data_IF_826756238945
#
_entry.id   IF_826756238945
#
_cell.length_a   1.000
_cell.length_b   1.000
_cell.length_c   1.000
_cell.angle_alpha   90.00
_cell.angle_beta   90.00
_cell.angle_gamma   90.00
#
_symmetry.space_group_name_H-M   'P 1'
#
loop_
_entity.id
_entity.type
_entity.pdbx_description
1 polymer ?
#
# COMPACT_ATOMS: atom_id res chain seq x y z
N UNK A 1 -32.18 -8.34 -8.11
CA UNK A 1 -31.81 -8.41 -6.57
C UNK A 1 -32.91 -7.53 -6.47
N UNK A 2 -33.13 -8.06 -4.98
CA UNK A 2 -34.64 -6.97 -4.59
C UNK A 2 -33.75 -5.62 -4.28
N UNK A 3 -34.51 -4.47 -5.03
CA UNK A 3 -33.89 -3.12 -4.90
C UNK A 3 -35.04 -2.91 -3.41
N UNK A 4 -34.03 -1.99 -2.81
CA UNK A 4 -34.27 -1.29 -1.69
C UNK A 4 -35.46 -0.42 -1.47
N UNK A 5 -36.96 -0.70 -1.46
CA UNK A 5 -38.01 0.47 -1.64
C UNK A 5 -37.76 1.60 -0.96
N UNK A 6 -37.52 2.96 -1.64
CA UNK A 6 -37.25 4.06 -1.11
C UNK A 6 -38.48 4.57 -0.01
N UNK A 7 -40.08 4.08 -0.60
CA UNK A 7 -41.00 4.40 0.47
C UNK A 7 -40.80 3.63 1.66
N UNK A 8 -40.43 2.28 1.14
CA UNK A 8 -39.98 1.46 3.26
C UNK A 8 -39.17 2.75 3.63
N UNK A 9 -37.86 2.51 2.86
CA UNK A 9 -36.76 3.09 3.86
C UNK A 9 -37.15 4.42 4.57
N UNK A 10 -37.75 5.17 3.99
CA UNK A 10 -38.56 6.68 4.86
C UNK A 10 -39.71 6.28 5.23
N UNK A 11 -40.00 5.17 5.73
CA UNK A 11 -41.34 4.80 6.16
C UNK A 11 -42.32 5.50 5.99
N UNK A 12 -42.43 6.05 4.71
CA UNK A 12 -43.66 6.02 4.16
C UNK A 12 -44.24 5.69 2.97
N UNK A 13 -46.22 6.18 3.23
CA UNK A 13 -46.43 5.35 1.89
C UNK A 13 -46.44 6.00 0.31
N UNK A 14 -46.72 5.09 -0.26
CA UNK A 14 -46.35 5.64 -1.71
C UNK A 14 -47.16 7.10 -2.69
N UNK A 15 -48.17 7.21 -1.23
CA UNK A 15 -49.04 8.27 -2.10
C UNK A 15 -48.48 9.50 -0.95
N UNK A 16 -47.37 9.14 -0.24
CA UNK A 16 -47.39 10.24 0.72
C UNK A 16 -46.71 11.94 0.19
N UNK A 17 -47.28 12.82 0.77
CA UNK A 17 -46.90 14.31 0.00
C UNK A 17 -45.21 14.51 0.37
N UNK A 18 -45.10 15.55 -0.49
CA UNK A 18 -43.51 16.12 -0.37
C UNK A 18 -43.45 16.75 1.20
N UNK A 19 -44.24 17.25 1.64
CA UNK A 19 -44.33 17.62 3.18
C UNK A 19 -43.90 16.50 4.24
N UNK A 20 -44.99 15.23 3.73
CA UNK A 20 -44.67 14.20 4.66
C UNK A 20 -43.46 13.05 4.48
N UNK A 21 -42.33 13.25 3.31
CA UNK A 21 -41.30 12.66 3.23
C UNK A 21 -40.34 13.67 3.82
N UNK A 22 -40.40 14.74 3.34
CA UNK A 22 -39.44 15.91 4.26
C UNK A 22 -39.49 15.41 5.94
N UNK A 23 -40.49 15.68 6.55
CA UNK A 23 -40.22 15.07 7.86
C UNK A 23 -40.07 14.06 8.37
N UNK A 24 -40.26 12.79 7.37
CA UNK A 24 -40.03 11.58 7.45
C UNK A 24 -38.38 11.92 7.33
N UNK A 25 -37.93 12.23 6.37
CA UNK A 25 -36.52 12.13 6.61
C UNK A 25 -35.48 12.94 7.75
N UNK A 26 -36.35 14.25 7.87
CA UNK A 26 -35.49 14.98 9.07
C UNK A 26 -35.58 13.72 10.14
N UNK A 27 -36.99 13.37 10.56
CA UNK A 27 -36.56 12.47 11.84
C UNK A 27 -35.41 11.39 11.66
N UNK A 28 -35.51 10.58 10.58
CA UNK A 28 -34.53 9.45 10.33
C UNK A 28 -33.50 10.25 10.43
N UNK A 29 -32.81 10.91 9.53
CA UNK A 29 -31.21 11.65 9.63
C UNK A 29 -30.84 12.38 11.08
N UNK A 30 -31.81 12.30 11.77
CA UNK A 30 -31.78 12.77 13.20
C UNK A 30 -31.05 11.16 14.28
N UNK A 31 -31.64 10.68 13.68
CA UNK A 31 -31.30 8.86 14.36
C UNK A 31 -30.44 8.09 13.70
N UNK A 32 -30.06 8.37 12.35
CA UNK A 32 -29.40 7.82 11.39
C UNK A 32 -27.69 8.21 11.19
N UNK A 33 -27.43 9.61 12.13
CA UNK A 33 -26.45 10.50 11.75
C UNK A 33 -25.38 9.49 12.40
N UNK A 34 -24.28 9.60 12.11
CA UNK A 34 -22.87 9.09 12.21
C UNK A 34 -22.11 9.62 13.16
N UNK A 35 -22.44 10.31 13.91
CA UNK A 35 -22.31 10.80 15.00
C UNK A 35 -23.03 10.10 16.19
N UNK A 36 -23.94 9.54 16.24
CA UNK A 36 -25.06 8.92 17.02
C UNK A 36 -24.93 7.68 16.99
N UNK A 37 -24.41 6.70 16.28
CA UNK A 37 -24.51 5.87 16.06
C UNK A 37 -24.84 5.08 14.38
N UNK A 38 -24.56 5.88 13.65
CA UNK A 38 -25.65 5.44 12.85
C UNK A 38 -24.22 5.48 11.30
N UNK A 39 -24.27 4.11 10.46
CA UNK A 39 -22.89 3.97 9.45
C UNK A 39 -23.44 4.90 8.07
N UNK A 40 -21.99 5.05 7.33
CA UNK A 40 -22.08 6.16 6.74
C UNK A 40 -22.67 5.50 5.32
N UNK A 41 -23.01 4.54 5.39
CA UNK A 41 -23.93 3.84 3.97
C UNK A 41 -25.61 3.44 4.17
N UNK A 42 -25.54 3.53 4.97
CA UNK A 42 -27.15 3.88 5.45
C UNK A 42 -27.66 5.24 5.44
N UNK A 43 -26.48 6.22 5.96
CA UNK A 43 -27.18 7.66 5.65
C UNK A 43 -26.98 7.81 4.25
N UNK A 44 -26.45 7.66 3.43
CA UNK A 44 -26.26 7.74 2.19
C UNK A 44 -27.43 7.54 1.61
N UNK A 45 -27.67 5.75 2.04
CA UNK A 45 -28.90 5.31 1.14
C UNK A 45 -30.78 6.49 1.10
N UNK A 46 -29.96 6.52 2.99
CA UNK A 46 -31.50 7.52 3.46
C UNK A 46 -31.52 8.88 2.24
N UNK A 47 -30.37 9.80 1.98
CA UNK A 47 -30.03 10.68 1.31
C UNK A 47 -30.98 10.42 -0.07
N UNK A 48 -30.18 9.49 -0.71
CA UNK A 48 -30.77 9.06 -1.87
C UNK A 48 -32.02 9.20 -2.30
N UNK A 49 -32.54 8.53 -1.18
CA UNK A 49 -34.71 8.04 -1.19
C UNK A 49 -35.17 9.04 -1.14
N UNK A 50 -34.80 10.41 -0.14
CA UNK A 50 -35.21 11.82 -0.13
C UNK A 50 -34.89 12.35 -1.36
N UNK A 51 -33.78 12.52 -1.89
CA UNK A 51 -33.31 13.48 -3.10
C UNK A 51 -34.58 12.56 -4.02
N UNK A 52 -34.65 11.42 -4.38
CA UNK A 52 -35.25 10.65 -5.49
C UNK A 52 -36.61 11.09 -5.23
N UNK A 53 -37.13 10.87 -4.31
CA UNK A 53 -38.97 11.05 -3.67
C UNK A 53 -39.13 12.65 -3.15
N UNK A 54 -38.71 13.32 -3.43
CA UNK A 54 -38.56 14.74 -2.88
C UNK A 54 -38.65 15.85 -4.08
N UNK A 55 -37.94 15.40 -5.57
CA UNK A 55 -38.59 15.48 -6.77
C UNK A 55 -39.24 15.17 -7.86
N UNK A 56 -40.42 15.55 -8.15
CA UNK A 56 -41.96 14.99 -8.73
C UNK A 56 -41.06 14.38 -9.73
N UNK A 57 -39.88 14.78 -10.25
CA UNK A 57 -39.48 13.86 -12.13
C UNK A 57 -38.91 12.37 -11.42
N UNK A 58 -38.37 13.03 -10.57
CA UNK A 58 -37.06 11.79 -10.22
C UNK A 58 -38.35 10.77 -9.95
N UNK A 59 -39.12 11.58 -9.23
CA UNK A 59 -40.24 10.15 -8.32
C UNK A 59 -41.30 9.74 -9.60
N UNK A 60 -41.79 10.20 -10.44
CA UNK A 60 -42.48 9.82 -11.59
C UNK A 60 -41.33 8.44 -12.56
N UNK A 61 -40.38 9.53 -12.36
CA UNK A 61 -39.40 7.68 -13.13
C UNK A 61 -38.75 6.80 -12.01
N UNK A 62 -38.88 6.86 -11.12
CA UNK A 62 -38.60 5.71 -9.68
C UNK A 62 -40.39 4.77 -9.95
N UNK A 63 -41.44 5.91 -9.75
CA UNK A 63 -42.54 5.18 -9.83
C UNK A 63 -42.78 4.14 -11.12
N UNK A 64 -42.12 4.97 -12.09
CA UNK A 64 -41.98 3.95 -13.30
C UNK A 64 -41.80 2.83 -13.53
N UNK A 65 -40.19 3.04 -13.51
CA UNK A 65 -39.90 1.87 -13.11
C UNK A 65 -40.22 0.69 -12.10
N UNK A 66 -40.82 0.68 -10.72
CA UNK A 66 -40.83 -0.08 -9.92
C UNK A 66 -41.88 -0.80 -11.03
N UNK A 67 -42.87 -0.22 -11.46
CA UNK A 67 -44.49 -1.07 -12.61
C UNK A 67 -43.92 -1.81 -13.35
N UNK A 68 -42.78 -1.43 -13.80
CA UNK A 68 -41.89 -2.31 -15.14
C UNK A 68 -41.87 -3.95 -14.31
N UNK A 69 -41.50 -3.57 -13.52
CA UNK A 69 -40.66 -5.17 -12.31
C UNK A 69 -42.01 -5.98 -11.92
N UNK A 70 -43.63 -5.16 -11.85
CA UNK A 70 -44.96 -6.14 -11.30
C UNK A 70 -45.17 -5.99 -12.05
N UNK A 71 -45.07 -6.10 -13.51
CA UNK A 71 -45.86 -6.72 -14.89
C UNK A 71 -45.46 -7.61 -15.99
N UNK A 72 -44.76 -8.79 -15.46
CA UNK A 72 -44.01 -9.56 -15.89
C UNK A 72 -45.49 -11.04 -16.33
N UNK A 73 -46.21 -10.92 -17.18
CA UNK A 73 -47.37 -11.80 -17.46
C UNK A 73 -46.67 -13.22 -17.41
N UNK A 74 -47.86 -14.20 -16.61
CA UNK A 74 -47.41 -15.71 -16.00
C UNK A 74 -46.90 -16.57 -18.02
N UNK A 75 -45.79 -17.75 -17.20
CA UNK A 75 -45.45 -18.42 -17.72
C UNK A 75 -46.01 -19.32 -18.75
N UNK A 76 -45.61 -19.50 -20.03
CA UNK A 76 -45.31 -20.45 -20.88
C UNK A 76 -44.38 -20.83 -21.51
N UNK A 77 -44.15 -22.46 -21.67
CA UNK A 77 -42.55 -22.58 -22.15
C UNK A 77 -43.01 -23.09 -23.92
N UNK A 78 -42.46 -22.11 -24.43
CA UNK A 78 -41.94 -22.65 -25.76
C UNK A 78 -40.33 -22.90 -25.63
N UNK A 79 -40.25 -23.90 -26.80
CA UNK A 79 -38.67 -24.82 -26.37
C UNK A 79 -37.64 -23.91 -27.31
N UNK A 80 -36.86 -24.38 -26.24
CA UNK A 80 -35.53 -23.58 -26.78
C UNK A 80 -34.92 -22.94 -28.06
N UNK A 81 -35.27 -21.69 -28.23
CA UNK A 81 -33.86 -21.08 -29.23
C UNK A 81 -33.42 -20.59 -28.04
N UNK A 82 -32.38 -20.91 -28.58
CA UNK A 82 -30.69 -20.73 -27.73
C UNK A 82 -30.44 -19.21 -27.47
N UNK A 83 -31.03 -19.35 -25.80
CA UNK A 83 -30.80 -17.45 -24.91
C UNK A 83 -29.24 -17.12 -25.66
N UNK A 84 -29.24 -16.23 -26.65
CA UNK A 84 -28.24 -15.62 -27.12
C UNK A 84 -28.03 -14.73 -25.63
N UNK A 85 -26.96 -15.29 -24.79
CA UNK A 85 -26.94 -14.40 -23.43
C UNK A 85 -26.65 -12.81 -24.19
N UNK A 86 -27.29 -11.98 -23.37
CA UNK A 86 -27.85 -10.54 -23.98
C UNK A 86 -25.86 -10.36 -23.10
N UNK A 87 -25.17 -10.41 -24.44
CA UNK A 87 -23.62 -9.68 -24.37
C UNK A 87 -24.03 -8.35 -23.12
N UNK A 88 -23.54 -8.99 -21.52
CA UNK A 88 -23.00 -7.92 -20.68
C UNK A 88 -22.02 -7.55 -21.11
N UNK A 89 -22.23 -6.08 -21.55
CA UNK A 89 -21.18 -5.14 -22.07
C UNK A 89 -20.88 -4.24 -20.59
N UNK A 90 -19.71 -5.05 -19.56
CA UNK A 90 -19.30 -4.55 -18.49
C UNK A 90 -18.44 -5.75 -17.84
N UNK A 91 -18.67 -5.72 -16.27
CA UNK A 91 -17.87 -6.24 -15.64
C UNK A 91 -18.29 -7.76 -15.72
N UNK A 92 -17.95 -8.78 -15.24
CA UNK A 92 -18.84 -10.14 -14.78
C UNK A 92 -18.77 -10.03 -12.83
N UNK A 93 -20.13 -10.02 -12.63
CA UNK A 93 -19.99 -10.52 -10.69
C UNK A 93 -19.53 -11.48 -10.32
N UNK A 94 -19.35 -12.94 -11.19
CA UNK A 94 -19.54 -13.97 -10.68
C UNK A 94 -17.78 -14.39 -11.36
N UNK A 95 -17.20 -13.52 -11.44
CA UNK A 95 -15.92 -13.74 -12.41
C UNK A 95 -14.80 -13.91 -11.07
N UNK A 96 -13.80 -14.77 -10.69
CA UNK A 96 -13.10 -14.57 -9.88
C UNK A 96 -11.37 -14.41 -10.66
N UNK A 97 -11.14 -13.44 -10.38
CA UNK A 97 -9.45 -13.19 -10.88
C UNK A 97 -8.69 -14.48 -10.27
N UNK A 98 -7.79 -14.81 -10.77
CA UNK A 98 -6.46 -16.03 -10.28
C UNK A 98 -5.38 -15.51 -10.97
N UNK A 99 -4.69 -15.83 -9.33
CA UNK A 99 -2.99 -15.83 -9.85
C UNK A 99 -2.34 -15.85 -10.74
N UNK A 100 -1.38 -15.41 -11.77
CA UNK A 100 -0.90 -15.89 -13.11
C UNK A 100 -0.12 -16.82 -12.83
N UNK A 101 -0.16 -18.04 -13.45
CA UNK A 101 1.17 -19.42 -13.41
C UNK A 101 2.58 -18.57 -14.23
N UNK A 102 3.08 -18.45 -13.24
CA UNK A 102 4.91 -17.76 -13.82
C UNK A 102 5.79 -19.29 -14.08
N UNK A 103 6.23 -19.54 -14.78
CA UNK A 103 7.27 -20.42 -14.95
C UNK A 103 8.44 -19.56 -14.20
N UNK A 104 9.12 -20.07 -13.75
CA UNK A 104 10.56 -20.01 -12.74
C UNK A 104 11.45 -19.77 -13.98
N UNK A 105 11.71 -20.38 -14.81
CA UNK A 105 12.68 -19.96 -15.80
C UNK A 105 12.37 -18.88 -16.80
N UNK A 106 10.89 -18.51 -16.90
CA UNK A 106 10.82 -17.14 -17.16
C UNK A 106 11.21 -15.69 -16.28
N UNK A 107 11.99 -15.91 -15.18
CA UNK A 107 11.96 -14.65 -14.47
C UNK A 107 14.00 -14.86 -13.93
N UNK A 108 14.29 -13.50 -14.47
CA UNK A 108 15.53 -13.75 -14.77
C UNK A 108 16.73 -13.92 -13.32
N UNK A 109 15.93 -13.33 -12.42
CA UNK A 109 16.58 -12.92 -11.51
C UNK A 109 16.46 -14.00 -10.30
N UNK A 110 15.87 -15.42 -10.16
CA UNK A 110 15.16 -16.07 -9.65
C UNK A 110 16.08 -16.70 -9.21
N UNK A 111 16.96 -17.66 -10.01
CA UNK A 111 18.59 -18.29 -9.55
C UNK A 111 19.46 -17.85 -9.17
N UNK A 112 19.73 -15.97 -9.89
CA UNK A 112 20.48 -15.65 -9.35
C UNK A 112 20.28 -14.85 -7.92
N UNK A 113 19.64 -15.36 -6.91
CA UNK A 113 19.42 -14.89 -5.89
C UNK A 113 19.60 -16.00 -4.85
N UNK A 114 20.36 -16.16 -3.48
CA UNK A 114 20.68 -17.14 -2.95
C UNK A 114 19.33 -16.46 -1.73
N UNK A 115 18.15 -17.20 -1.38
CA UNK A 115 17.39 -17.07 -0.32
C UNK A 115 18.06 -17.09 0.98
N UNK A 116 18.80 -17.70 1.24
CA UNK A 116 19.73 -17.74 2.77
C UNK A 116 20.67 -17.24 2.98
N UNK A 117 21.09 -16.38 2.01
CA UNK A 117 22.04 -15.04 2.29
C UNK A 117 21.82 -14.45 3.26
N UNK A 118 22.92 -13.68 3.99
CA UNK A 118 22.69 -13.08 5.34
C UNK A 118 22.24 -11.64 4.81
N UNK A 119 21.77 -10.93 5.14
CA UNK A 119 21.05 -9.97 5.59
C UNK A 119 22.01 -8.76 5.73
N UNK A 120 22.21 -7.76 4.98
CA UNK A 120 22.80 -6.41 5.73
C UNK A 120 22.00 -5.46 5.97
N UNK A 121 21.95 -5.23 7.08
CA UNK A 121 20.75 -3.81 7.89
C UNK A 121 21.68 -2.23 7.80
N UNK A 122 21.38 -1.85 6.40
CA UNK A 122 21.47 -0.04 6.40
C UNK A 122 20.88 1.09 7.11
N UNK A 123 21.13 2.03 7.28
CA UNK A 123 22.59 2.39 7.36
C UNK A 123 23.55 1.47 7.97
N UNK A 124 25.05 1.78 8.12
CA UNK A 124 25.76 0.95 8.72
C UNK A 124 26.57 2.19 9.54
N UNK A 125 25.50 2.82 10.42
CA UNK A 125 25.59 3.82 11.36
C UNK A 125 26.54 2.93 12.30
N UNK A 126 27.48 3.19 12.00
CA UNK A 126 29.06 3.52 13.10
C UNK A 126 29.50 4.36 12.49
N UNK A 127 30.36 4.83 13.34
CA UNK A 127 31.96 4.95 13.15
C UNK A 127 32.07 3.76 12.89
N UNK A 128 33.22 3.43 11.70
CA UNK A 128 33.98 2.39 11.29
C UNK A 128 34.76 2.01 12.82
N UNK A 129 34.65 0.76 13.18
CA UNK A 129 35.21 0.42 14.13
C UNK A 129 36.89 1.45 14.49
N UNK A 130 37.25 1.61 13.37
CA UNK A 130 39.07 2.16 13.03
C UNK A 130 39.20 3.43 13.54
N UNK A 131 37.86 4.79 13.12
CA UNK A 131 38.15 5.65 13.89
C UNK A 131 38.04 5.51 15.77
N UNK A 132 37.09 4.69 16.22
CA UNK A 132 36.51 4.33 17.46
C UNK A 132 37.73 3.75 18.42
N UNK A 133 37.99 2.83 17.83
CA UNK A 133 39.11 1.89 18.49
C UNK A 133 40.75 2.46 18.40
N UNK A 134 41.00 3.45 17.38
CA UNK A 134 42.03 4.32 17.07
C UNK A 134 41.55 5.53 17.73
N UNK A 135 40.44 6.34 18.28
CA UNK A 135 40.26 7.25 19.56
C UNK A 135 40.62 6.57 20.71
N UNK A 136 40.54 5.61 21.02
CA UNK A 136 40.50 4.75 22.28
C UNK A 136 41.99 4.86 22.33
N UNK A 137 42.43 3.60 21.55
CA UNK A 137 44.22 4.02 21.22
C UNK A 137 44.85 4.84 21.62
N UNK A 138 44.57 6.08 20.85
CA UNK A 138 45.47 7.15 20.82
C UNK A 138 45.07 8.39 21.99
N UNK A 139 43.80 7.53 22.82
CA UNK A 139 43.53 8.67 23.90
C UNK A 139 44.71 7.95 25.25
N UNK A 140 44.69 6.55 25.06
CA UNK A 140 45.56 5.92 26.23
C UNK A 140 47.12 5.71 25.32
N UNK A 141 47.59 5.95 24.67
CA UNK A 141 49.12 6.28 24.30
C UNK A 141 49.12 7.75 24.71
N UNK A 142 48.22 8.81 25.00
CA UNK A 142 48.27 9.82 25.05
C UNK A 142 48.83 10.04 27.03
N UNK A 143 47.77 9.25 27.54
CA UNK A 143 47.75 9.12 28.55
C UNK A 143 49.24 8.24 29.26
N UNK A 144 49.94 7.35 28.71
CA UNK A 144 50.70 6.68 28.35
C UNK A 144 52.33 7.92 28.54
N UNK A 145 52.22 8.64 27.29
CA UNK A 145 53.12 9.69 27.06
C UNK A 145 53.40 10.60 28.04
N UNK A 146 51.76 11.25 28.67
CA UNK A 146 52.22 11.88 29.60
C UNK A 146 52.89 11.39 31.39
N UNK A 147 52.55 10.08 31.03
CA UNK A 147 53.35 9.07 32.76
C UNK A 147 54.98 9.40 32.29
N UNK A 148 55.23 9.11 30.91
CA UNK A 148 56.68 8.93 30.70
C UNK A 148 57.53 10.38 30.71
N UNK A 149 56.84 11.48 30.92
CA UNK A 149 57.78 12.52 30.85
C UNK A 149 57.35 13.66 32.09
N UNK A 150 58.91 13.94 32.56
CA UNK A 150 58.65 15.20 33.62
C UNK A 150 58.12 16.31 33.37
N UNK A 151 56.99 16.71 33.90
CA UNK A 151 56.59 17.97 33.29
C UNK A 151 56.28 19.19 34.09
N UNK A 152 56.77 20.25 33.79
CA UNK A 152 55.96 21.20 35.06
C UNK A 152 54.62 21.48 35.32
N UNK A 153 54.43 21.94 37.03
CA UNK A 153 53.48 22.06 37.39
C UNK A 153 51.83 22.39 36.13
N UNK A 154 52.64 23.55 35.61
CA UNK A 154 51.86 24.24 34.23
C UNK A 154 51.42 23.04 33.62
N UNK A 155 52.29 22.73 32.90
CA UNK A 155 52.55 21.75 31.92
C UNK A 155 51.61 20.53 31.80
N UNK A 156 51.78 19.52 33.10
CA UNK A 156 50.66 18.81 34.03
C UNK A 156 49.66 19.11 33.73
N UNK A 157 49.03 20.46 34.57
CA UNK A 157 47.31 20.91 34.85
C UNK A 157 47.01 20.84 33.03
N UNK A 158 47.84 21.53 31.95
CA UNK A 158 47.44 21.61 30.63
C UNK A 158 46.92 20.14 30.34
N UNK A 159 48.03 19.53 30.75
CA UNK A 159 47.96 17.85 29.61
C UNK A 159 46.61 17.44 30.56
N UNK A 160 46.51 17.02 31.90
CA UNK A 160 45.49 16.80 32.25
C UNK A 160 44.04 16.81 32.15
N UNK A 161 44.11 18.25 31.75
CA UNK A 161 42.98 19.01 31.34
C UNK A 161 42.60 18.44 29.86
N UNK A 162 43.40 18.29 28.98
CA UNK A 162 43.55 17.98 27.88
C UNK A 162 42.70 16.30 27.42
N UNK A 163 43.49 15.54 28.92
CA UNK A 163 43.14 14.22 28.71
C UNK A 163 41.65 13.77 29.13
N UNK A 164 40.85 14.74 30.30
CA UNK A 164 39.57 15.01 30.88
C UNK A 164 38.94 15.40 29.54
N UNK A 165 38.98 16.18 28.73
CA UNK A 165 38.57 16.75 27.37
C UNK A 165 38.48 15.34 26.55
N UNK A 166 39.32 15.39 26.43
CA UNK A 166 39.34 14.17 25.10
C UNK A 166 38.85 12.87 25.37
N UNK A 167 38.91 12.52 26.70
CA UNK A 167 38.19 11.20 27.66
C UNK A 167 37.05 11.44 27.21
N UNK A 168 36.37 12.58 28.11
CA UNK A 168 34.89 13.03 27.48
C UNK A 168 34.15 12.66 26.00
N UNK A 169 35.44 13.35 25.20
CA UNK A 169 34.94 12.69 23.81
C UNK A 169 34.74 11.33 23.85
N UNK A 170 35.55 10.63 23.90
CA UNK A 170 35.62 8.93 23.81
C UNK A 170 34.88 8.83 24.24
N UNK A 171 33.93 8.86 25.86
CA UNK A 171 32.57 8.18 26.82
C UNK A 171 31.91 8.47 25.31
N UNK A 172 31.94 9.97 24.58
CA UNK A 172 30.21 10.04 23.92
C UNK A 172 30.42 9.58 22.90
N UNK A 173 31.60 9.30 22.23
CA UNK A 173 31.51 8.34 20.94
C UNK A 173 31.35 7.01 21.31
N UNK A 174 31.87 6.38 22.35
CA UNK A 174 31.58 5.02 22.83
C UNK A 174 30.26 4.46 22.87
N UNK A 175 29.61 5.49 23.79
CA UNK A 175 28.13 5.77 24.26
C UNK A 175 27.26 5.70 22.66
N UNK A 176 27.79 6.24 21.91
CA UNK A 176 26.95 6.38 20.94
C UNK A 176 27.33 5.44 20.16
N UNK A 177 28.44 4.37 19.52
CA UNK A 177 28.72 3.22 19.37
C UNK A 177 27.89 2.07 19.84
N UNK A 178 28.34 2.11 21.10
CA UNK A 178 27.31 0.85 22.20
C UNK A 178 25.49 1.07 21.83
N UNK A 179 24.97 2.07 21.81
CA UNK A 179 23.69 2.45 21.59
C UNK A 179 23.06 1.96 20.25
N UNK A 180 24.12 2.13 19.22
CA UNK A 180 24.01 2.02 17.55
C UNK A 180 23.85 0.57 17.38
N UNK A 181 25.06 -0.12 17.86
CA UNK A 181 25.03 -1.54 17.82
C UNK A 181 24.19 -2.16 18.68
N UNK A 182 23.51 -1.80 19.73
CA UNK A 182 22.22 -2.48 20.63
C UNK A 182 21.18 -2.45 19.67
N UNK A 183 20.66 -0.77 18.95
CA UNK A 183 19.58 -0.65 18.32
C UNK A 183 19.72 -1.94 17.01
N UNK A 184 21.08 -1.81 16.82
CA UNK A 184 21.05 -3.03 15.45
C UNK A 184 20.92 -4.43 15.58
N UNK A 185 21.16 -4.53 17.19
CA UNK A 185 20.89 -6.35 17.83
C UNK A 185 19.32 -6.53 17.91
N UNK A 186 18.47 -5.66 18.21
CA UNK A 186 17.46 -5.34 18.96
C UNK A 186 16.06 -5.35 17.70
N UNK A 187 16.97 -4.40 16.36
CA UNK A 187 15.73 -4.21 14.72
C UNK A 187 16.11 -5.87 14.28
N UNK A 188 17.38 -6.48 14.52
CA UNK A 188 17.07 -7.71 13.75
C UNK A 188 16.97 -8.82 14.89
N UNK A 189 16.77 -9.14 16.16
CA UNK A 189 16.03 -9.80 16.41
C UNK A 189 14.46 -9.79 16.81
N UNK A 190 13.68 -8.64 16.50
CA UNK A 190 12.39 -8.05 16.36
C UNK A 190 11.86 -8.89 15.17
N UNK A 191 12.45 -7.81 13.75
CA UNK A 191 12.00 -7.79 13.02
C UNK A 191 13.07 -8.47 11.63
N UNK A 192 14.02 -9.18 12.03
CA UNK A 192 15.11 -10.17 10.77
C UNK A 192 14.02 -11.02 10.36
N UNK A 193 13.50 -11.90 10.95
CA UNK A 193 12.72 -13.23 10.44
C UNK A 193 11.62 -12.74 9.98
N UNK A 194 10.93 -11.82 10.00
CA UNK A 194 9.68 -11.24 9.44
C UNK A 194 9.66 -10.80 8.36
N UNK A 195 9.23 -11.01 7.29
CA UNK A 195 9.07 -10.94 5.72
C UNK A 195 7.98 -10.24 5.48
N UNK A 196 6.70 -10.32 6.02
CA UNK A 196 5.56 -9.45 5.58
C UNK A 196 4.63 -9.16 6.84
N UNK A 197 4.51 -7.78 6.88
CA UNK A 197 3.61 -6.35 7.85
C UNK A 197 2.34 -5.87 7.74
N UNK A 198 1.91 -5.38 8.64
CA UNK A 198 0.09 -5.44 7.96
C UNK A 198 -0.84 -6.76 8.04
N UNK A 199 -2.26 -6.43 8.21
CA UNK A 199 -2.76 -6.90 7.63
C UNK A 199 -3.04 -7.48 6.44
N UNK A 200 -3.54 -8.34 5.63
CA UNK A 200 -3.98 -8.87 4.37
C UNK A 200 -5.80 -8.32 4.64
N UNK A 201 -5.54 -7.85 3.57
CA UNK A 201 -6.87 -7.29 3.09
C UNK A 201 -8.06 -8.61 3.68
N UNK A 202 -9.28 -7.96 4.47
CA UNK A 202 -10.36 -8.88 4.66
C UNK A 202 -10.92 -9.35 3.55
N UNK A 203 -11.37 -10.91 3.92
CA UNK A 203 -12.35 -12.20 2.88
C UNK A 203 -13.09 -11.01 2.03
N UNK A 204 -13.36 -9.96 1.80
CA UNK A 204 -14.50 -9.31 1.38
C UNK A 204 -14.00 -9.58 -0.27
N UNK A 205 -15.29 -9.75 -0.94
CA UNK A 205 -14.61 -9.68 -2.28
C UNK A 205 -14.42 -8.86 -3.18
N UNK A 206 -14.74 -7.62 -2.43
CA UNK A 206 -14.38 -6.09 -2.89
C UNK A 206 -12.52 -6.05 -3.03
N UNK A 207 -11.72 -6.70 -1.93
CA UNK A 207 -10.60 -7.00 -1.70
C UNK A 207 -10.06 -7.85 -2.20
N UNK A 208 -10.22 -8.12 -3.39
CA UNK A 208 -9.73 -9.56 -4.06
C UNK A 208 -8.72 -9.38 -4.63
N UNK A 209 -8.39 -8.32 -5.27
CA UNK A 209 -7.29 -8.04 -6.15
C UNK A 209 -5.73 -7.31 -5.25
N UNK A 210 -6.78 -6.92 -3.81
CA UNK A 210 -5.51 -6.77 -2.88
C UNK A 210 -5.03 -7.96 -2.05
N UNK A 211 -5.70 -9.17 -1.91
CA UNK A 211 -5.46 -10.11 -1.43
C UNK A 211 -4.49 -11.02 -2.20
N UNK A 212 -4.73 -11.32 -3.95
CA UNK A 212 -4.61 -11.21 -4.93
C UNK A 212 -2.62 -10.95 -4.71
N UNK A 213 -2.39 -9.83 -4.78
CA UNK A 213 -1.10 -8.49 -4.85
C UNK A 213 -0.55 -9.22 -3.68
N UNK A 214 -1.15 -9.45 -2.35
CA UNK A 214 -0.39 -9.76 -1.52
C UNK A 214 -0.15 -11.34 -1.61
N UNK A 215 -0.72 -12.44 -1.82
CA UNK A 215 -0.02 -13.63 -2.22
C UNK A 215 0.70 -13.59 -3.31
N UNK A 216 0.97 -13.10 -4.39
CA UNK A 216 1.75 -13.05 -5.54
C UNK A 216 3.32 -11.90 -4.85
N UNK A 217 3.42 -11.56 -3.96
CA UNK A 217 4.49 -10.90 -3.60
C UNK A 217 4.80 -11.60 -2.36
N UNK A 218 4.14 -12.71 -1.56
CA UNK A 218 4.52 -13.44 -0.62
C UNK A 218 5.27 -15.13 -0.82
N UNK A 219 4.71 -14.96 -2.87
CA UNK A 219 4.82 -16.18 -3.07
C UNK A 219 6.45 -16.03 -3.75
N UNK A 220 6.31 -14.86 -4.71
CA UNK A 220 7.76 -14.82 -5.74
C UNK A 220 8.84 -13.89 -4.83
N UNK A 221 8.30 -12.31 -4.69
CA UNK A 221 9.16 -11.38 -3.70
C UNK A 221 9.78 -11.37 -2.51
N UNK A 222 9.24 -12.49 -1.84
CA UNK A 222 9.50 -12.95 -0.48
C UNK A 222 10.79 -13.69 -0.77
N UNK A 223 11.48 -14.25 -2.06
CA UNK A 223 12.43 -15.09 -2.64
C UNK A 223 13.75 -14.28 -2.02
N UNK A 224 13.53 -13.01 -2.30
CA UNK A 224 14.20 -11.85 -1.63
C UNK A 224 14.74 -11.92 -0.94
N UNK A 225 15.96 -12.11 0.33
CA UNK A 225 16.53 -12.11 1.47
C UNK A 225 16.08 -10.25 2.17
N UNK A 226 16.05 -9.40 1.29
CA UNK A 226 15.96 -8.05 1.92
C UNK A 226 14.36 -7.82 1.34
N UNK A 227 13.50 -8.74 0.82
CA UNK A 227 12.49 -7.91 0.59
C UNK A 227 11.74 -8.14 2.00
N UNK A 228 10.76 -6.88 2.10
CA UNK A 228 9.66 -6.59 3.00
C UNK A 228 8.60 -5.97 2.71
N UNK A 229 8.13 -7.13 2.89
CA UNK A 229 6.50 -6.47 2.21
C UNK A 229 5.60 -5.98 3.25
N UNK A 230 4.73 -4.90 2.94
CA UNK A 230 4.35 -3.89 3.67
C UNK A 230 2.67 -4.04 3.44
N UNK A 231 1.24 -4.27 3.85
CA UNK A 231 0.11 -4.30 3.67
C UNK A 231 -0.66 -3.17 4.28
N UNK A 232 -1.45 -2.72 3.73
CA UNK A 232 -2.23 -1.47 3.84
C UNK A 232 -1.42 -0.18 4.42
N UNK A 233 -1.22 0.96 3.75
CA UNK A 233 -0.39 2.11 3.80
C UNK A 233 -1.02 2.76 4.37
N UNK A 234 -1.16 3.68 5.15
CA UNK A 234 -1.24 5.31 5.02
C UNK A 234 -0.80 6.26 4.67
N UNK A 235 -1.22 7.28 4.19
CA UNK A 235 0.09 8.64 4.01
C UNK A 235 0.33 9.41 5.45
N UNK A 236 1.15 10.23 5.41
CA UNK A 236 1.68 10.61 6.64
C UNK A 236 0.51 11.52 6.62
N UNK A 237 -0.30 11.49 8.08
CA UNK A 237 -1.12 12.33 8.78
C UNK A 237 -2.51 11.33 8.29
N UNK A 238 -2.90 10.39 7.49
CA UNK A 238 -3.91 10.14 6.81
C UNK A 238 -4.19 8.81 7.87
N UNK A 239 -5.45 8.93 8.51
CA UNK A 239 -5.85 7.53 9.05
C UNK A 239 -6.73 6.72 8.46
N UNK A 240 -6.36 6.20 6.93
CA UNK A 240 -6.41 5.61 6.23
C UNK A 240 -5.94 4.80 5.33
N UNK A 241 -6.57 3.56 4.38
CA UNK A 241 -5.64 2.56 3.67
C UNK A 241 -5.45 3.51 1.81
N UNK A 242 -4.39 4.55 2.11
CA UNK A 242 -4.49 4.95 0.78
C UNK A 242 -3.64 4.00 -0.33
N UNK A 243 -2.57 3.66 0.47
CA UNK A 243 -1.53 2.28 -0.37
C UNK A 243 -2.21 1.48 -0.08
N UNK A 244 -2.36 -0.03 -0.86
CA UNK A 244 -2.93 -1.40 -0.66
C UNK A 244 -1.67 -2.12 -0.43
N UNK A 245 -0.20 -2.26 -0.72
CA UNK A 245 1.09 -2.56 -0.68
C UNK A 245 1.89 -1.76 -0.89
N UNK A 246 3.40 -2.18 -0.31
CA UNK A 246 4.32 -1.64 -0.66
C UNK A 246 5.54 -2.76 -0.13
N UNK A 247 6.78 -3.11 -0.82
CA UNK A 247 7.67 -3.59 -0.94
C UNK A 247 9.01 -2.69 -0.88
N UNK A 248 9.59 -3.41 0.14
CA UNK A 248 11.29 -2.57 -0.11
C UNK A 248 12.20 -3.29 -0.13
N UNK A 249 13.26 -3.50 -0.26
CA UNK A 249 14.23 -3.89 -0.95
C UNK A 249 15.76 -2.89 -0.98
N UNK A 250 16.56 -3.39 -0.06
CA UNK A 250 17.49 -2.62 0.01
C UNK A 250 17.05 -0.94 -0.14
N UNK A 251 17.24 -0.01 -0.79
CA UNK A 251 16.85 1.33 -0.73
C UNK A 251 16.10 1.64 -2.49
N UNK A 252 15.44 0.74 -2.27
CA UNK A 252 13.98 0.28 -3.38
C UNK A 252 12.89 0.07 -2.48
N UNK A 253 12.08 1.31 -3.38
CA UNK A 253 10.26 1.14 -2.25
C UNK A 253 9.70 0.52 -3.56
N UNK A 254 8.88 0.12 -3.72
CA UNK A 254 7.66 -0.28 -4.67
C UNK A 254 6.19 -0.10 -3.64
N UNK A 255 6.00 0.96 -4.20
CA UNK A 255 4.06 1.21 -4.17
C UNK A 255 2.89 1.03 -4.82
N UNK A 256 2.01 -0.25 -4.36
CA UNK A 256 1.42 -1.11 -5.03
C UNK A 256 0.27 -0.84 -4.72
N UNK A 257 -0.66 -0.31 -6.12
CA UNK A 257 -1.83 -0.36 -6.43
C UNK A 257 -2.68 -1.70 -6.68
N UNK A 258 -4.10 -2.37 -5.92
CA UNK A 258 -4.46 -3.57 -6.90
C UNK A 258 -5.79 -3.23 -7.48
N UNK A 259 -5.91 -2.94 -8.80
CA UNK A 259 -7.35 -2.95 -9.32
C UNK A 259 -8.02 -4.13 -10.39
N UNK A 260 -9.27 -4.05 -10.53
CA UNK A 260 -9.97 -4.47 -11.22
C UNK A 260 -10.54 -4.29 -11.69
N UNK A 261 -10.49 -4.19 -13.02
CA UNK A 261 -10.55 -3.92 -14.44
C UNK A 261 -11.03 -4.51 -15.30
N UNK A 262 -11.67 -4.22 -16.41
CA UNK A 262 -11.79 -4.64 -17.53
C UNK A 262 -10.61 -5.11 -18.73
N UNK A 263 -10.53 -6.57 -19.34
CA UNK A 263 -10.04 -7.17 -19.98
C UNK A 263 -9.70 -6.02 -21.09
N UNK A 264 -8.50 -5.53 -21.34
CA UNK A 264 -7.54 -4.80 -22.67
C UNK A 264 -6.46 -4.61 -22.29
N UNK A 265 -5.89 -3.48 -23.50
CA UNK A 265 -4.56 -3.06 -23.49
C UNK A 265 -4.29 -1.81 -22.37
N UNK A 266 -3.77 -1.54 -21.38
CA UNK A 266 -3.34 -0.15 -20.64
C UNK A 266 -2.32 -0.25 -21.05
N UNK A 267 -2.30 1.21 -20.69
CA UNK A 267 -0.76 2.25 -21.31
C UNK A 267 -1.04 3.84 -20.12
N UNK A 268 0.27 3.90 -19.88
CA UNK A 268 0.15 5.40 -19.13
C UNK A 268 0.81 6.19 -20.26
N UNK A 269 0.30 7.40 -19.88
CA UNK A 269 1.22 8.49 -20.86
C UNK A 269 2.25 9.28 -19.64
N UNK A 270 3.29 10.33 -19.87
CA UNK A 270 4.54 10.82 -18.72
C UNK A 270 3.71 11.65 -18.23
N UNK A 271 2.06 11.85 -18.42
CA UNK A 271 1.88 13.03 -17.23
C UNK A 271 0.94 12.21 -16.17
N UNK A 272 1.16 10.43 -16.44
CA UNK A 272 0.69 10.07 -15.44
C UNK A 272 -1.31 9.30 -16.10
N UNK A 273 -1.65 9.68 -17.17
CA UNK A 273 -2.44 9.50 -17.84
C UNK A 273 -3.11 8.25 -18.42
N UNK A 274 -3.76 7.66 -17.58
CA UNK A 274 -4.47 6.06 -18.28
C UNK A 274 -5.00 5.79 -19.62
N UNK A 275 -4.74 5.25 -20.21
CA UNK A 275 -5.47 5.06 -21.44
C UNK A 275 -5.61 3.00 -21.13
N UNK A 276 -6.98 3.43 -22.26
CA UNK A 276 -7.23 1.54 -22.69
C UNK A 276 -7.79 1.06 -23.77
N UNK A 277 -7.09 0.18 -24.32
CA UNK A 277 -7.39 -0.29 -25.96
C UNK A 277 -7.24 1.59 -26.64
N UNK A 278 -6.43 2.32 -26.73
CA UNK A 278 -6.06 3.59 -27.14
C UNK A 278 -6.92 4.93 -26.94
N UNK A 279 -8.13 4.60 -25.74
CA UNK A 279 -8.77 5.61 -25.18
C UNK A 279 -8.54 6.02 -23.82
N UNK A 280 -8.64 7.01 -23.44
CA UNK A 280 -8.68 7.52 -21.85
C UNK A 280 -9.22 6.88 -21.12
N UNK A 281 -8.59 6.31 -20.14
CA UNK A 281 -9.30 5.66 -19.08
C UNK A 281 -9.60 5.98 -17.89
N UNK A 282 -10.79 6.76 -18.00
CA UNK A 282 -11.49 7.26 -16.76
C UNK A 282 -11.80 6.47 -15.31
N UNK A 283 -11.51 4.89 -15.48
CA UNK A 283 -12.47 4.04 -14.95
C UNK A 283 -11.32 4.04 -12.97
N UNK A 284 -10.73 4.64 -13.22
CA UNK A 284 -10.50 4.86 -11.60
C UNK A 284 -9.24 5.95 -10.83
N UNK A 285 -9.50 6.73 -10.52
CA UNK A 285 -8.22 7.62 -10.65
C UNK A 285 -7.14 6.61 -8.93
N UNK A 286 -5.82 6.68 -9.83
CA UNK A 286 -5.11 6.53 -9.25
C UNK A 286 -4.28 7.38 -8.20
N UNK A 287 -4.47 7.24 -6.85
CA UNK A 287 -3.76 8.04 -5.80
C UNK A 287 -2.05 7.60 -5.92
N UNK A 288 -1.39 7.12 -6.29
CA UNK A 288 0.01 6.53 -6.49
C UNK A 288 1.43 7.34 -7.22
N UNK A 289 0.68 8.41 -8.26
CA UNK A 289 1.97 9.24 -8.63
C UNK A 289 1.55 10.01 -7.51
N UNK A 290 1.12 10.72 -6.37
CA UNK A 290 0.75 11.42 -5.38
C UNK A 290 1.45 10.49 -3.65
N UNK A 291 1.34 9.43 -3.89
CA UNK A 291 1.82 8.48 -3.05
C UNK A 291 3.24 8.45 -3.72
N UNK A 292 3.89 8.31 -4.61
CA UNK A 292 5.13 7.96 -4.25
C UNK A 292 6.29 9.47 -4.36
N UNK A 293 5.47 10.50 -5.11
CA UNK A 293 5.89 11.72 -4.43
C UNK A 293 6.28 12.19 -3.18
N UNK A 294 5.22 11.95 -2.00
CA UNK A 294 5.13 11.69 -0.59
C UNK A 294 6.28 10.72 0.07
N UNK A 295 6.12 9.60 -0.26
CA UNK A 295 7.22 8.75 -0.32
C UNK A 295 8.84 9.06 -0.29
N UNK A 296 9.04 9.55 -1.45
CA UNK A 296 10.13 9.85 -1.97
C UNK A 296 11.13 10.91 -0.94
N UNK A 297 9.45 12.08 -0.67
CA UNK A 297 10.43 13.03 0.14
C UNK A 297 10.21 12.87 1.84
N UNK A 298 9.13 11.63 1.90
CA UNK A 298 9.40 11.36 3.28
C UNK A 298 10.94 10.08 3.44
N UNK A 299 11.29 9.70 2.38
CA UNK A 299 12.32 8.62 2.19
C UNK A 299 14.06 9.19 1.41
N UNK A 300 14.90 9.81 1.95
CA UNK A 300 15.65 10.48 1.32
C UNK A 300 16.84 9.79 0.66
N UNK A 301 17.30 9.66 -0.32
CA UNK A 301 17.87 8.78 -0.78
C UNK A 301 17.46 7.43 -0.85
N UNK A 302 15.98 6.96 -0.88
CA UNK A 302 15.47 5.38 -1.74
C UNK A 302 14.91 5.64 -3.03
N UNK A 303 15.34 5.12 -3.58
CA UNK A 303 14.24 5.38 -5.18
C UNK A 303 13.08 4.63 -5.01
N UNK A 304 12.08 5.44 -5.31
CA UNK A 304 10.55 4.92 -5.14
C UNK A 304 10.07 5.00 -6.65
N UNK A 305 8.93 3.71 -6.28
CA UNK A 305 8.36 3.52 -7.65
C UNK A 305 6.75 3.24 -7.29
N UNK A 306 5.56 3.21 -8.65
CA UNK A 306 4.43 2.99 -8.31
C UNK A 306 4.23 1.85 -9.59
N UNK A 307 3.51 0.84 -8.80
CA UNK A 307 2.96 -0.07 -9.80
C UNK A 307 1.32 -0.06 -9.42
N UNK A 308 0.56 0.00 -10.27
CA UNK A 308 -1.16 -0.34 -10.79
C UNK A 308 -0.62 -1.77 -11.32
N UNK A 309 -1.22 -2.76 -10.23
CA UNK A 309 -1.33 -4.12 -10.62
C UNK A 309 -3.33 -4.22 -11.07
N UNK A 310 -3.07 -4.58 -12.54
CA UNK A 310 -4.50 -4.76 -13.35
C UNK A 310 -4.93 -6.15 -13.20
N UNK A 311 -5.95 -6.64 -12.35
CA UNK A 311 -6.58 -7.77 -12.52
C UNK A 311 -7.67 -7.85 -13.32
N UNK A 312 -8.13 -9.02 -14.38
CA UNK A 312 -9.39 -8.65 -14.76
C UNK A 312 -10.60 -8.94 -14.23
N UNK A 313 -11.71 -8.18 -14.50
CA UNK A 313 -12.54 -8.60 -13.98
C UNK A 313 -13.97 -9.04 -14.34
N UNK A 314 -13.19 -9.95 -15.73
CA UNK A 314 -13.93 -10.54 -16.12
C UNK A 314 -13.66 -11.65 -17.17
N UNK A 315 -13.49 -13.06 -17.76
CA UNK A 315 -12.56 -13.60 -18.76
C UNK A 315 -11.81 -13.06 -19.58
N UNK A 316 -11.04 -12.47 -20.04
CA UNK A 316 -10.17 -12.18 -21.00
C UNK A 316 -8.74 -11.66 -20.64
N UNK A 317 -8.17 -10.97 -21.38
CA UNK A 317 -6.56 -10.76 -21.28
C UNK A 317 -6.69 -9.43 -20.86
N UNK A 318 -5.65 -9.34 -20.11
CA UNK A 318 -5.37 -7.43 -19.98
C UNK A 318 -3.92 -7.52 -19.97
N UNK A 319 -3.24 -6.76 -21.10
CA UNK A 319 -1.75 -6.55 -21.25
C UNK A 319 -1.44 -5.21 -21.14
N UNK A 320 0.17 -4.73 -20.81
CA UNK A 320 0.30 -3.64 -20.80
C UNK A 320 1.88 -3.85 -21.59
N UNK A 321 2.27 -2.64 -21.99
CA UNK A 321 3.92 -2.26 -21.99
C UNK A 321 4.65 -2.27 -21.25
N UNK A 322 6.26 -2.20 -21.28
CA UNK A 322 6.85 -2.03 -20.50
C UNK A 322 7.34 0.26 -20.47
N UNK A 323 7.32 0.22 -19.59
CA UNK A 323 7.54 2.02 -19.56
C UNK A 323 8.19 2.52 -18.67
N UNK A 324 9.28 3.77 -19.00
CA UNK A 324 10.02 4.16 -18.04
C UNK A 324 9.86 4.94 -16.73
N UNK A 325 8.41 4.89 -17.28
CA UNK A 325 7.51 5.88 -15.82
C UNK A 325 7.11 5.64 -13.95
N UNK A 326 7.57 6.42 -13.57
CA UNK A 326 7.64 6.66 -12.31
C UNK A 326 7.04 5.32 -11.86
N UNK A 327 5.25 5.40 -12.26
CA UNK A 327 4.22 5.04 -12.13
C UNK A 327 3.70 3.75 -13.28
N UNK A 328 3.87 2.75 -12.89
CA UNK A 328 3.35 2.21 -14.38
C UNK A 328 2.31 1.31 -14.18
N UNK A 329 1.23 0.79 -15.11
CA UNK A 329 0.30 0.08 -15.48
C UNK A 329 0.82 -1.61 -15.49
N UNK A 330 0.47 -2.94 -14.75
CA UNK A 330 1.53 -3.94 -14.80
C UNK A 330 0.21 -5.14 -14.72
N UNK A 331 0.82 -6.22 -15.81
CA UNK A 331 0.07 -7.60 -15.16
C UNK A 331 0.58 -8.07 -13.90
N UNK A 332 0.17 -8.72 -13.16
CA UNK A 332 0.90 -9.78 -12.34
C UNK A 332 2.00 -10.65 -12.55
N UNK A 333 2.33 -10.81 -14.01
CA UNK A 333 3.43 -11.12 -14.75
C UNK A 333 4.50 -10.53 -14.42
N UNK A 334 3.85 -8.83 -15.40
CA UNK A 334 5.25 -8.11 -15.41
C UNK A 334 5.52 -8.05 -14.25
N UNK A 335 4.87 -7.63 -13.15
CA UNK A 335 5.26 -7.00 -11.99
C UNK A 335 6.55 -7.69 -11.28
N UNK A 336 6.21 -9.19 -11.31
CA UNK A 336 7.40 -10.03 -10.94
C UNK A 336 8.44 -10.18 -11.46
N UNK A 337 8.23 -10.06 -12.65
CA UNK A 337 9.65 -10.06 -13.89
C UNK A 337 10.29 -8.83 -13.51
N UNK A 338 9.78 -7.45 -13.57
CA UNK A 338 10.02 -6.33 -14.17
C UNK A 338 10.41 -5.77 -12.47
N UNK A 339 9.32 -5.62 -11.90
CA UNK A 339 9.64 -4.94 -10.83
C UNK A 339 10.88 -6.16 -9.68
N UNK A 340 10.69 -7.20 -9.57
CA UNK A 340 11.54 -8.23 -9.15
C UNK A 340 12.68 -8.17 -9.61
N UNK A 341 13.41 -7.82 -10.95
CA UNK A 341 14.20 -7.35 -11.40
C UNK A 341 14.89 -6.61 -10.43
N UNK A 342 14.19 -5.29 -10.34
CA UNK A 342 14.95 -4.08 -10.37
C UNK A 342 14.98 -4.03 -8.52
N UNK A 343 14.13 -4.84 -8.05
CA UNK A 343 14.38 -5.10 -6.51
C UNK A 343 15.78 -5.58 -6.70
N UNK A 344 15.87 -7.12 -7.22
CA UNK A 344 16.77 -7.79 -7.08
C UNK A 344 18.41 -7.03 -7.62
N UNK A 345 18.42 -6.39 -7.78
CA UNK A 345 19.41 -5.44 -8.03
C UNK A 345 20.44 -5.04 -6.85
N UNK A 346 19.71 -5.33 -5.28
CA UNK A 346 20.38 -5.48 -4.29
C UNK A 346 18.99 -6.05 -3.37
N UNK A 347 19.73 -7.15 -3.77
CA UNK A 347 18.58 -8.20 -3.34
C UNK A 347 18.89 -8.76 -1.47
N UNK A 348 19.95 -8.44 -0.98
CA UNK A 348 20.96 -8.67 0.71
C UNK A 348 20.76 -7.72 1.24
N UNK A 349 20.11 -6.26 0.77
CA UNK A 349 19.85 -5.46 1.94
C UNK A 349 19.28 -4.54 2.75
N UNK A 350 18.54 -4.19 3.38
CA UNK A 350 17.68 -3.44 3.93
C UNK A 350 17.76 -1.72 4.74
N UNK A 351 17.26 -1.19 4.35
CA UNK A 351 17.56 -0.15 4.69
C UNK A 351 16.83 0.16 6.39
N UNK A 352 17.38 0.41 7.37
CA UNK A 352 16.15 0.34 8.60
C UNK A 352 15.19 1.66 8.98
N UNK A 353 16.17 2.75 8.23
CA UNK A 353 15.26 3.90 8.47
C UNK A 353 14.39 3.96 7.65
N UNK A 354 14.62 3.45 6.38
CA UNK A 354 13.36 3.61 5.18
C UNK A 354 12.49 2.09 5.96
N UNK A 355 13.20 1.18 6.10
CA UNK A 355 11.98 -0.25 7.10
C UNK A 355 10.67 0.57 8.11
N UNK A 356 11.63 1.56 8.84
CA UNK A 356 10.92 1.50 10.35
C UNK A 356 10.05 2.81 9.60
N UNK A 357 10.36 3.65 9.14
CA UNK A 357 9.40 4.56 8.32
C UNK A 357 8.07 4.18 7.63
N UNK A 358 8.41 3.33 6.43
CA UNK A 358 7.11 2.63 5.89
C UNK A 358 6.55 1.64 6.82
N UNK A 359 7.29 1.10 7.84
CA UNK A 359 6.68 0.48 9.08
C UNK A 359 5.43 1.37 9.90
N UNK A 360 6.06 2.66 10.44
CA UNK A 360 5.30 3.73 10.88
C UNK A 360 4.34 4.03 9.89
N UNK A 361 3.82 4.17 8.52
CA UNK A 361 3.27 4.10 8.14
C UNK A 361 1.78 2.52 8.37
N UNK A 362 1.66 1.69 8.31
CA UNK A 362 1.51 0.45 8.05
C UNK A 362 -0.08 0.89 9.39
N UNK A 363 -1.23 0.54 8.63
CA UNK A 363 -2.53 0.78 9.36
C UNK A 363 -2.26 -0.35 10.03
N UNK A 364 -2.85 -0.04 11.58
CA UNK A 364 -3.45 -0.91 12.40
C UNK A 364 -5.15 -0.90 13.31
N UNK A 365 -5.73 -2.03 13.25
CA UNK A 365 -6.91 -1.82 13.64
C UNK A 365 -7.32 -1.61 14.82
#
# INVERSE_FOLDING_TARGET
MRGVDYYELLGVRRDATASEIKSAYRTLARTMHPDVGGTAGTFRLLQEAYETLNDPVRRASYDGACQEEESEPEHRPRPTATRRRRRTFGDDPDYVPRLPRLRLDDIAWWDGVDPDARIRYLPITGPERAPTLALVGGWTLLLLAGLAVDLTAALLACWLGLLVASGAVVVVMLRRHIRAHRADRLFVAEHGGRRIFGQRATTDPQNRAQQLTAELCAKYLTRLPGARVFHGLAWPGSVFEDVDHAVLCGRRLVLVESKTWLPGHYTTDEDGTLWRNGHPFRGGTTRLVEGVEVFEELLPGVEVRGAVLIYPSRSGEVTTVEQDGQVAPMTPAQFVREIGSWLAEDPYSVDREAFTTVLDQVVHD
#
